data_IF_901241324038
#
_entry.id   IF_901241324038
#
_cell.length_a   1.000
_cell.length_b   1.000
_cell.length_c   1.000
_cell.angle_alpha   90.00
_cell.angle_beta   90.00
_cell.angle_gamma   90.00
#
_symmetry.space_group_name_H-M   'P 1'
#
loop_
_entity.id
_entity.type
_entity.pdbx_description
1 polymer ?
#
# COMPACT_ATOMS: atom_id res chain seq x y z
N UNK A 1 26.31 -18.51 16.35
CA UNK A 1 26.61 -19.04 14.94
C UNK A 1 26.44 -18.28 14.03
N UNK A 2 27.48 -17.72 13.03
CA UNK A 2 27.60 -16.41 12.31
C UNK A 2 26.38 -16.41 11.21
N UNK A 3 25.34 -16.09 11.37
CA UNK A 3 24.98 -16.02 9.54
C UNK A 3 25.72 -15.31 8.07
N UNK A 4 26.02 -15.97 7.82
CA UNK A 4 26.47 -15.50 6.38
C UNK A 4 25.41 -15.02 5.50
N UNK A 5 25.23 -13.64 5.74
CA UNK A 5 24.51 -13.28 5.09
C UNK A 5 24.58 -12.39 3.97
N UNK A 6 23.98 -12.20 2.88
CA UNK A 6 24.29 -11.10 1.88
C UNK A 6 23.99 -9.72 2.10
N UNK A 7 24.37 -8.71 1.64
CA UNK A 7 23.97 -7.60 2.48
C UNK A 7 22.49 -7.60 1.90
N UNK A 8 22.03 -6.68 2.88
CA UNK A 8 20.27 -6.87 3.26
C UNK A 8 19.81 -5.42 1.49
N UNK A 9 20.97 -4.64 1.54
CA UNK A 9 20.49 -3.53 0.50
C UNK A 9 20.35 -4.69 -0.90
N UNK A 10 21.38 -5.65 -1.23
CA UNK A 10 21.07 -6.35 -2.31
C UNK A 10 20.05 -7.20 -2.31
N UNK A 11 19.76 -8.03 -1.17
CA UNK A 11 18.53 -8.28 -1.01
C UNK A 11 17.36 -7.50 -1.47
N UNK A 12 17.48 -6.47 -0.75
CA UNK A 12 16.35 -5.64 -0.49
C UNK A 12 15.95 -5.28 -2.56
N UNK A 13 16.85 -4.94 -3.27
CA UNK A 13 17.07 -4.23 -4.00
C UNK A 13 16.52 -5.41 -5.24
N UNK A 14 16.90 -6.65 -5.04
CA UNK A 14 16.39 -8.24 -5.57
C UNK A 14 14.95 -8.08 -5.36
N UNK A 15 14.45 -8.03 -4.09
CA UNK A 15 12.90 -8.36 -3.95
C UNK A 15 11.80 -7.73 -4.65
N UNK A 16 12.09 -6.19 -4.62
CA UNK A 16 11.71 -5.62 -5.50
C UNK A 16 11.34 -5.68 -6.68
N UNK A 17 13.18 -6.01 -6.84
CA UNK A 17 12.63 -5.61 -8.75
C UNK A 17 12.21 -7.33 -9.25
N UNK A 18 12.13 -7.94 -7.99
CA UNK A 18 11.49 -9.41 -8.63
C UNK A 18 9.57 -9.46 -8.71
N UNK A 19 9.65 -8.28 -7.54
CA UNK A 19 8.16 -7.99 -7.57
C UNK A 19 7.56 -7.20 -8.77
N UNK A 20 8.10 -6.67 -9.06
CA UNK A 20 7.96 -5.71 -10.23
C UNK A 20 7.77 -6.31 -11.37
N UNK A 21 9.17 -7.13 -11.63
CA UNK A 21 9.69 -7.36 -12.76
C UNK A 21 10.45 -6.31 -13.92
N UNK A 22 10.76 -5.35 -13.01
CA UNK A 22 11.40 -3.73 -13.56
C UNK A 22 12.45 -3.14 -12.63
N UNK A 23 13.40 -3.15 -12.83
CA UNK A 23 14.29 -2.54 -12.44
C UNK A 23 14.08 -0.72 -12.50
N UNK A 24 13.16 -0.42 -13.10
CA UNK A 24 12.90 1.10 -13.41
C UNK A 24 11.52 1.10 -12.16
N UNK A 25 10.77 0.33 -12.19
CA UNK A 25 9.74 0.61 -10.73
C UNK A 25 10.37 0.10 -9.65
N UNK A 26 11.48 -0.79 -9.70
CA UNK A 26 12.29 -0.91 -8.22
C UNK A 26 12.48 0.40 -8.02
N UNK A 27 12.95 0.54 -8.59
CA UNK A 27 14.27 2.06 -8.82
C UNK A 27 13.42 3.64 -7.89
N UNK A 28 12.04 3.35 -8.46
CA UNK A 28 11.40 4.33 -8.28
C UNK A 28 10.59 3.78 -6.60
N UNK A 29 10.88 3.07 -6.74
CA UNK A 29 10.07 2.29 -4.60
C UNK A 29 11.17 2.50 -3.69
N UNK A 30 12.62 2.07 -4.21
CA UNK A 30 13.75 2.51 -3.26
C UNK A 30 13.98 3.99 -3.30
N UNK A 31 13.55 4.74 -4.00
CA UNK A 31 13.96 6.19 -4.44
C UNK A 31 15.56 6.27 -4.56
N UNK A 32 16.26 5.07 -5.87
CA UNK A 32 17.71 5.03 -5.99
C UNK A 32 17.27 5.38 -7.20
N UNK A 33 17.93 5.25 -8.34
CA UNK A 33 18.58 5.19 -9.66
C UNK A 33 18.52 3.98 -10.49
N UNK A 34 18.14 3.19 -11.53
CA UNK A 34 17.61 2.00 -12.38
C UNK A 34 19.06 1.61 -12.20
N UNK A 35 20.28 2.38 -12.38
CA UNK A 35 21.49 1.76 -12.44
C UNK A 35 22.15 1.50 -10.92
N UNK A 36 21.67 2.09 -9.97
CA UNK A 36 21.87 1.01 -8.47
C UNK A 36 21.34 0.19 -8.32
N UNK A 37 20.00 -0.09 -8.22
CA UNK A 37 19.15 -1.22 -8.66
C UNK A 37 20.21 -2.12 -9.30
N UNK A 38 20.20 -1.90 -10.39
CA UNK A 38 20.91 -3.46 -11.67
C UNK A 38 22.34 -3.72 -11.05
N UNK A 39 23.27 -3.22 -10.41
CA UNK A 39 24.65 -3.20 -9.51
C UNK A 39 24.14 -3.71 -8.10
N UNK A 40 23.35 -3.51 -7.45
CA UNK A 40 23.24 -3.97 -6.24
C UNK A 40 22.48 -5.28 -6.48
N UNK A 41 21.70 -5.64 -7.46
CA UNK A 41 21.00 -7.22 -8.16
C UNK A 41 22.84 -8.24 -8.47
N UNK A 42 23.19 -7.30 -8.94
CA UNK A 42 24.35 -8.02 -9.75
C UNK A 42 25.57 -8.16 -8.73
N UNK A 43 25.74 -7.55 -7.61
CA UNK A 43 26.43 -7.78 -6.99
C UNK A 43 26.07 -8.63 -5.89
N UNK A 44 24.69 -9.09 -5.80
CA UNK A 44 23.97 -10.20 -5.17
C UNK A 44 24.12 -11.64 -6.08
N UNK A 45 24.03 -11.59 -7.36
CA UNK A 45 24.07 -12.45 -8.19
C UNK A 45 25.37 -13.19 -7.92
N UNK A 46 26.71 -11.97 -8.03
CA UNK A 46 27.90 -12.39 -8.00
C UNK A 46 28.27 -13.43 -6.65
N UNK A 47 27.71 -12.91 -5.90
CA UNK A 47 27.73 -13.53 -4.30
C UNK A 47 27.34 -14.89 -4.14
N UNK A 48 26.30 -15.11 -4.54
CA UNK A 48 25.57 -16.76 -4.45
C UNK A 48 26.29 -17.09 -6.06
N UNK A 49 26.56 -16.88 -6.92
CA UNK A 49 27.27 -17.84 -8.01
C UNK A 49 26.09 -18.07 -8.65
N UNK A 50 25.28 -17.48 -8.60
CA UNK A 50 23.99 -17.59 -9.33
C UNK A 50 22.87 -16.86 -10.49
N UNK A 51 22.71 -16.73 -11.42
CA UNK A 51 21.79 -15.58 -11.88
C UNK A 51 20.45 -15.72 -11.38
N UNK A 52 19.70 -14.72 -10.60
CA UNK A 52 18.06 -14.53 -10.71
C UNK A 52 17.59 -14.11 -10.90
N UNK A 53 17.77 -13.33 -12.34
CA UNK A 53 17.32 -12.57 -13.55
C UNK A 53 17.80 -13.26 -15.18
N UNK A 54 16.66 -12.85 -15.85
CA UNK A 54 16.61 -13.36 -17.34
C UNK A 54 16.81 -12.01 -17.85
N UNK A 55 17.39 -11.28 -18.55
CA UNK A 55 17.48 -10.27 -19.65
C UNK A 55 16.60 -10.76 -20.94
N UNK A 56 15.64 -10.21 -21.09
CA UNK A 56 15.02 -10.63 -22.33
C UNK A 56 15.03 -9.53 -22.99
N UNK A 57 14.47 -9.57 -24.82
CA UNK A 57 14.12 -8.06 -25.39
C UNK A 57 13.49 -7.12 -24.89
N UNK A 58 14.03 -5.87 -23.88
CA UNK A 58 12.30 -5.43 -23.51
C UNK A 58 12.13 -5.84 -21.96
N UNK A 59 12.08 -7.15 -21.39
CA UNK A 59 11.44 -7.80 -20.21
C UNK A 59 12.41 -8.47 -19.13
N UNK A 60 12.39 -8.31 -18.09
CA UNK A 60 13.19 -8.76 -16.57
C UNK A 60 12.22 -10.19 -16.09
N UNK A 61 12.93 -11.22 -16.58
CA UNK A 61 12.20 -12.58 -16.24
C UNK A 61 13.01 -12.92 -14.92
N UNK A 62 12.74 -13.94 -13.87
CA UNK A 62 13.18 -14.71 -12.60
C UNK A 62 13.46 -15.59 -13.06
N UNK A 63 14.65 -15.91 -13.18
CA UNK A 63 15.59 -17.80 -13.48
C UNK A 63 14.35 -18.65 -12.11
N UNK A 64 14.66 -19.62 -12.53
CA UNK A 64 14.33 -20.23 -11.45
C UNK A 64 14.53 -20.36 -9.97
N UNK A 65 16.35 -20.28 -9.87
CA UNK A 65 16.74 -19.70 -9.07
C UNK A 65 15.75 -18.71 -8.01
N UNK A 66 15.68 -17.79 -9.36
CA UNK A 66 15.32 -16.17 -8.72
C UNK A 66 13.82 -16.64 -8.09
N UNK A 67 13.03 -17.36 -8.83
CA UNK A 67 11.67 -17.90 -8.65
C UNK A 67 11.84 -18.83 -7.00
N UNK A 68 12.71 -19.84 -6.84
CA UNK A 68 12.66 -20.51 -5.16
C UNK A 68 13.25 -19.10 -4.40
N UNK A 69 14.02 -18.52 -4.84
CA UNK A 69 14.56 -17.36 -3.76
C UNK A 69 13.45 -16.67 -3.12
N UNK A 70 12.72 -15.73 -4.14
CA UNK A 70 11.89 -14.48 -3.89
C UNK A 70 11.02 -15.03 -2.52
N UNK A 71 10.06 -16.18 -1.87
CA UNK A 71 9.21 -15.99 -1.38
C UNK A 71 10.18 -16.19 0.17
N UNK A 72 10.88 -16.68 0.15
CA UNK A 72 12.20 -17.21 1.33
C UNK A 72 12.47 -15.11 1.73
N UNK A 73 12.96 -14.34 0.52
CA UNK A 73 13.24 -13.53 1.12
C UNK A 73 11.88 -12.56 1.45
N UNK A 74 11.12 -12.56 0.70
CA UNK A 74 10.14 -11.42 1.04
C UNK A 74 9.74 -12.00 2.57
N UNK A 75 9.39 -13.46 2.88
CA UNK A 75 8.78 -14.09 4.03
C UNK A 75 10.27 -13.37 5.50
N UNK A 76 11.46 -13.59 4.99
CA UNK A 76 12.37 -12.88 5.72
C UNK A 76 12.11 -11.15 5.75
N UNK A 77 12.00 -10.49 4.68
CA UNK A 77 11.61 -8.90 5.20
C UNK A 77 10.37 -9.19 5.87
N UNK A 78 9.45 -9.70 5.94
CA UNK A 78 7.98 -9.21 6.22
C UNK A 78 8.46 -9.96 8.01
N UNK A 79 9.26 -10.43 8.60
CA UNK A 79 9.19 -11.40 9.62
C UNK A 79 10.03 -10.22 10.10
N UNK A 80 11.27 -9.34 9.87
CA UNK A 80 11.86 -8.29 10.19
C UNK A 80 11.04 -7.23 10.64
N UNK A 81 10.30 -6.97 9.42
CA UNK A 81 9.29 -5.57 9.86
C UNK A 81 8.19 -6.13 11.20
N UNK A 82 7.82 -7.38 10.91
CA UNK A 82 6.72 -7.69 12.23
C UNK A 82 7.09 -7.36 13.31
N UNK A 83 8.56 -8.40 13.70
CA UNK A 83 9.37 -7.73 14.98
C UNK A 83 9.99 -6.29 15.14
N UNK A 84 9.86 -5.54 13.71
CA UNK A 84 10.22 -4.07 14.49
C UNK A 84 9.11 -3.50 14.63
N UNK A 85 7.53 -3.84 13.69
CA UNK A 85 6.49 -3.08 14.54
C UNK A 85 5.79 -3.26 16.16
N UNK A 86 6.27 -4.74 16.37
CA UNK A 86 6.35 -4.83 18.24
C UNK A 86 7.02 -4.17 19.06
N UNK A 87 7.95 -3.48 18.51
CA UNK A 87 9.05 -2.71 19.09
C UNK A 87 8.28 -0.97 19.49
N UNK A 88 7.41 -0.93 18.51
CA UNK A 88 6.84 0.41 19.23
C UNK A 88 5.76 0.54 19.74
N UNK A 89 5.60 1.45 20.96
CA UNK A 89 4.63 1.36 21.86
C UNK A 89 3.10 1.15 21.23
N UNK A 90 2.06 0.14 22.14
CA UNK A 90 0.91 0.68 21.52
C UNK A 90 0.27 1.89 21.33
N UNK A 91 -0.26 2.39 20.44
CA UNK A 91 -0.81 3.83 19.38
C UNK A 91 0.57 4.70 18.96
N UNK A 92 1.90 4.14 19.16
CA UNK A 92 2.74 4.18 18.27
C UNK A 92 2.48 4.47 16.77
N UNK A 93 1.92 3.46 15.84
CA UNK A 93 1.55 3.49 14.83
C UNK A 93 0.76 4.70 14.77
N UNK A 94 0.52 5.33 13.99
CA UNK A 94 -0.51 6.48 13.99
C UNK A 94 -0.81 6.42 12.17
N UNK A 95 -1.84 6.08 12.27
CA UNK A 95 -2.56 5.52 10.77
C UNK A 95 -3.26 7.29 10.18
N UNK A 96 -3.11 7.79 9.47
CA UNK A 96 -3.26 9.13 8.87
C UNK A 96 -4.38 8.69 7.59
N UNK A 97 -5.68 8.64 8.05
CA UNK A 97 -6.67 8.28 7.34
C UNK A 97 -6.90 10.19 6.59
N UNK A 98 -6.45 10.25 5.05
CA UNK A 98 -6.90 11.01 4.08
C UNK A 98 -8.60 10.94 3.58
N UNK A 99 -9.61 12.35 4.16
CA UNK A 99 -10.53 11.91 3.59
C UNK A 99 -11.00 13.09 2.15
N UNK A 100 -11.01 12.57 1.23
CA UNK A 100 -11.34 13.54 0.01
C UNK A 100 -13.07 13.87 -0.52
N UNK A 101 -13.31 15.28 -0.71
CA UNK A 101 -14.26 15.24 -1.49
C UNK A 101 -15.77 15.34 -0.20
N UNK A 102 -16.66 14.93 -0.93
CA UNK A 102 -17.98 14.70 0.39
C UNK A 102 -18.20 13.07 0.41
N UNK A 103 -17.37 13.36 0.73
CA UNK A 103 -17.67 11.46 1.66
C UNK A 103 -17.97 11.94 3.32
N UNK A 104 -19.17 10.99 3.62
CA UNK A 104 -19.71 11.66 5.11
C UNK A 104 -18.88 10.42 5.91
N UNK A 105 -17.63 11.21 6.44
CA UNK A 105 -17.46 10.41 7.62
C UNK A 105 -18.00 9.78 8.30
N UNK A 106 -19.52 10.36 9.17
CA UNK A 106 -20.12 9.43 10.18
C UNK A 106 -20.93 8.18 9.53
N UNK A 107 -20.75 7.90 8.52
CA UNK A 107 -20.85 6.36 8.04
C UNK A 107 -20.07 5.38 8.54
N UNK A 108 -18.78 5.55 8.55
CA UNK A 108 -17.53 4.95 9.03
C UNK A 108 -18.34 4.99 10.65
N UNK A 109 -18.07 3.78 11.50
CA UNK A 109 -17.93 3.27 12.78
C UNK A 109 -16.32 3.51 13.71
N UNK A 110 -15.67 4.60 13.52
CA UNK A 110 -14.31 4.68 13.85
C UNK A 110 -13.98 4.67 15.32
N UNK A 111 -14.78 4.56 16.04
CA UNK A 111 -14.40 4.02 17.59
C UNK A 111 -15.21 3.14 17.78
N UNK A 112 -15.90 2.03 16.18
CA UNK A 112 -15.39 0.45 16.67
C UNK A 112 -14.17 0.04 16.25
N UNK A 113 -13.48 0.90 15.37
CA UNK A 113 -12.24 0.53 14.81
C UNK A 113 -11.29 1.02 15.79
N UNK A 114 -10.92 1.90 16.62
CA UNK A 114 -10.07 2.41 17.48
C UNK A 114 -10.55 1.64 18.94
N UNK A 115 -11.49 0.74 19.01
CA UNK A 115 -11.53 -0.14 20.43
C UNK A 115 -11.09 -1.35 19.43
N UNK A 116 -11.45 -1.68 18.09
CA UNK A 116 -10.61 -3.15 17.85
C UNK A 116 -9.25 -3.07 17.72
N UNK A 117 -8.79 -2.43 17.66
CA UNK A 117 -7.24 -2.20 17.34
C UNK A 117 -6.38 -0.96 18.12
N UNK A 118 -6.58 -1.14 19.38
CA UNK A 118 -6.05 -0.34 20.48
C UNK A 118 -4.85 0.14 19.91
N UNK A 119 -3.44 -0.70 19.06
CA UNK A 119 -2.65 -0.68 18.80
C UNK A 119 -2.41 0.28 17.75
N UNK A 120 -3.18 0.38 17.10
CA UNK A 120 -3.40 1.65 15.93
C UNK A 120 -4.16 3.21 16.24
N UNK A 121 -3.07 4.28 16.12
CA UNK A 121 -3.52 5.51 16.65
C UNK A 121 -4.74 5.87 15.00
N UNK A 122 -5.47 6.48 15.37
CA UNK A 122 -6.40 6.78 13.74
C UNK A 122 -6.39 8.35 13.74
N UNK A 123 -5.77 9.20 12.99
CA UNK A 123 -6.08 10.35 12.84
C UNK A 123 -6.84 10.65 11.64
N UNK A 124 -7.89 11.26 11.21
CA UNK A 124 -8.50 11.75 10.11
C UNK A 124 -7.93 13.00 9.90
N UNK A 125 -7.84 13.41 8.54
CA UNK A 125 -7.06 14.53 7.57
C UNK A 125 -7.85 15.06 6.80
N UNK A 126 -8.23 15.99 5.84
CA UNK A 126 -8.57 16.57 4.66
C UNK A 126 -7.22 16.65 4.01
N UNK A 127 -6.87 15.84 3.05
CA UNK A 127 -5.69 16.54 2.37
C UNK A 127 -6.42 17.35 1.06
N UNK A 128 -5.57 18.20 0.41
CA UNK A 128 -6.14 18.82 -0.89
C UNK A 128 -6.20 17.98 -1.65
N UNK A 129 -5.44 16.55 -1.49
CA UNK A 129 -5.93 16.13 -2.89
C UNK A 129 -4.44 14.74 -3.02
N UNK A 130 -4.88 13.85 -4.07
CA UNK A 130 -3.97 12.59 -4.05
C UNK A 130 -2.29 12.58 -3.82
N UNK A 131 -1.53 13.93 -4.07
CA UNK A 131 -0.38 13.99 -3.91
C UNK A 131 0.34 14.18 -2.56
N UNK A 132 -0.60 14.14 -0.74
CA UNK A 132 -0.04 14.00 -0.14
C UNK A 132 -0.10 12.38 0.40
N UNK A 133 -0.83 11.69 -0.45
CA UNK A 133 -0.08 10.66 -0.44
C UNK A 133 1.28 9.41 -0.35
N UNK A 134 2.09 10.49 -1.87
CA UNK A 134 3.21 10.27 -2.02
C UNK A 134 4.08 11.22 -0.90
N UNK A 135 3.54 12.07 -0.80
CA UNK A 135 4.45 12.93 0.35
C UNK A 135 4.34 12.36 1.56
N UNK A 136 3.56 11.27 2.01
CA UNK A 136 3.49 10.47 2.84
C UNK A 136 3.04 11.56 3.81
N UNK A 137 2.03 12.68 4.08
CA UNK A 137 1.12 13.31 5.03
C UNK A 137 0.20 12.43 5.46
N UNK A 138 -0.43 11.58 4.47
CA UNK A 138 -1.28 10.48 4.57
C UNK A 138 -1.23 9.00 3.96
N UNK A 139 -1.55 8.43 5.08
CA UNK A 139 -1.30 6.61 4.88
C UNK A 139 -2.10 6.08 3.65
N UNK A 140 -3.50 6.70 4.21
CA UNK A 140 -4.56 6.24 3.38
C UNK A 140 -5.42 7.38 2.70
N UNK A 141 -6.05 7.41 1.59
CA UNK A 141 -7.06 8.24 1.21
C UNK A 141 -8.57 7.24 0.98
N UNK A 142 -9.52 8.09 1.28
CA UNK A 142 -11.13 7.80 0.92
C UNK A 142 -11.40 9.09 -0.16
N UNK A 143 -11.44 8.68 -1.39
CA UNK A 143 -12.01 9.95 -2.13
C UNK A 143 -13.23 9.22 -3.05
N UNK A 144 -13.94 10.25 -3.41
CA UNK A 144 -15.30 9.98 -4.59
C UNK A 144 -14.75 9.72 -5.96
N UNK A 145 -15.11 9.04 -6.64
CA UNK A 145 -14.96 8.78 -8.22
C UNK A 145 -13.57 8.75 -8.83
N UNK A 146 -12.83 8.83 -7.96
CA UNK A 146 -11.20 8.81 -8.46
C UNK A 146 -10.28 7.19 -8.97
N UNK A 147 -10.94 6.17 -8.59
CA UNK A 147 -10.75 5.25 -9.60
C UNK A 147 -9.65 4.29 -9.43
N UNK A 148 -9.30 3.23 -10.36
CA UNK A 148 -7.78 2.98 -10.78
C UNK A 148 -6.81 4.13 -11.11
N UNK A 149 -5.47 4.01 -10.09
CA UNK A 149 -5.11 4.96 -10.38
C UNK A 149 -3.12 4.10 -10.29
N UNK A 150 -2.25 4.35 -11.58
CA UNK A 150 -1.64 3.90 -11.73
C UNK A 150 -0.34 3.99 -9.99
N UNK A 151 0.55 3.11 -9.55
CA UNK A 151 1.29 2.94 -8.53
C UNK A 151 0.26 3.36 -7.15
N UNK A 152 -1.14 3.23 -7.33
CA UNK A 152 -1.99 2.75 -6.25
C UNK A 152 -2.61 2.11 -6.00
N UNK A 153 -2.87 1.17 -4.69
CA UNK A 153 -4.04 0.38 -4.67
C UNK A 153 -5.59 0.62 -4.52
N UNK A 154 -6.04 0.67 -5.59
CA UNK A 154 -7.39 1.27 -5.29
C UNK A 154 -8.48 0.58 -5.03
N UNK A 155 -9.07 0.58 -4.31
CA UNK A 155 -10.62 -0.35 -3.59
C UNK A 155 -11.49 0.52 -3.44
N UNK A 156 -12.73 -0.39 -4.13
CA UNK A 156 -14.07 0.30 -3.80
C UNK A 156 -14.64 -0.40 -2.61
N UNK A 157 -14.82 0.81 -1.93
CA UNK A 157 -15.57 0.87 -0.72
C UNK A 157 -17.42 0.67 -0.95
N UNK A 158 -17.78 0.92 -1.81
CA UNK A 158 -19.39 0.73 -2.23
C UNK A 158 -19.99 0.41 -3.57
N UNK A 159 -20.90 -0.93 -3.19
CA UNK A 159 -21.43 -1.45 -4.34
C UNK A 159 -22.46 -0.48 -5.08
N UNK A 160 -22.44 -0.67 -6.37
CA UNK A 160 -23.62 0.27 -7.21
C UNK A 160 -22.98 0.85 -8.42
N UNK A 161 -24.37 1.44 -9.27
CA UNK A 161 -23.93 2.33 -10.02
C UNK A 161 -23.19 3.43 -10.06
N UNK A 162 -22.31 4.35 -10.14
CA UNK A 162 -22.03 5.62 -10.03
C UNK A 162 -20.19 5.66 -9.70
N UNK A 163 -19.82 7.26 -9.55
CA UNK A 163 -18.60 7.31 -9.24
C UNK A 163 -17.43 6.47 -8.53
N UNK A 164 -18.67 6.22 -7.00
CA UNK A 164 -18.22 5.25 -5.99
C UNK A 164 -17.04 5.99 -5.14
N UNK A 165 -17.46 5.54 -3.76
CA UNK A 165 -16.40 5.79 -2.60
C UNK A 165 -15.20 4.72 -2.89
N UNK A 166 -13.41 5.20 -3.02
CA UNK A 166 -12.35 4.19 -3.19
C UNK A 166 -11.88 4.73 -1.88
N UNK A 167 -10.97 3.24 -1.43
CA UNK A 167 -10.46 3.15 -0.36
C UNK A 167 -8.64 3.22 -1.19
N UNK A 168 -7.71 4.40 -1.14
CA UNK A 168 -6.67 4.12 -2.03
C UNK A 168 -5.29 4.46 -1.03
N UNK A 169 -4.38 3.58 -1.29
CA UNK A 169 -2.67 3.18 -0.66
C UNK A 169 -1.72 3.08 -1.38
N UNK A 170 -0.68 3.77 -1.66
CA UNK A 170 0.35 3.69 -2.20
C UNK A 170 0.82 2.08 -2.37
N UNK A 171 0.94 1.35 -4.16
CA UNK A 171 1.80 0.35 -3.61
C UNK A 171 2.41 0.21 -2.76
N UNK A 172 3.31 0.29 -2.19
CA UNK A 172 4.69 -0.05 -1.35
C UNK A 172 4.21 -0.18 -0.09
N UNK A 173 3.19 0.50 0.51
CA UNK A 173 2.29 0.70 1.57
C UNK A 173 1.41 0.02 1.60
N UNK A 174 0.31 -0.33 0.72
CA UNK A 174 -0.89 -0.92 0.83
C UNK A 174 -1.30 -2.50 1.52
N UNK A 175 0.32 -3.16 1.80
CA UNK A 175 -0.09 -4.78 2.44
C UNK A 175 0.74 -4.19 3.31
N UNK A 176 0.86 -2.94 4.62
CA UNK A 176 1.04 -2.53 5.59
C UNK A 176 0.48 -2.81 6.58
N UNK A 177 0.95 -4.02 7.83
CA UNK A 177 -0.27 -4.47 8.89
C UNK A 177 -1.70 -3.37 9.13
N UNK A 178 -1.14 -2.10 9.40
CA UNK A 178 -2.13 -1.86 10.04
C UNK A 178 -3.03 -0.75 8.60
N UNK A 179 -2.34 -0.95 7.53
CA UNK A 179 -3.69 -0.41 6.43
C UNK A 179 -4.64 -1.42 5.91
N UNK A 180 -3.79 -3.06 6.01
CA UNK A 180 -4.36 -3.93 5.92
C UNK A 180 -5.87 -3.91 7.20
N UNK A 181 -5.17 -3.59 8.17
CA UNK A 181 -6.39 -3.93 9.31
C UNK A 181 -7.37 -2.86 9.06
N UNK A 182 -7.28 -1.98 8.52
CA UNK A 182 -7.78 -0.39 7.93
C UNK A 182 -9.19 -0.86 6.66
N UNK A 183 -8.52 -1.65 6.01
CA UNK A 183 -9.23 -2.02 5.06
C UNK A 183 -10.27 -3.43 5.36
N UNK A 184 -9.52 -4.10 5.95
CA UNK A 184 -10.36 -4.99 6.49
C UNK A 184 -11.36 -5.08 7.18
N UNK A 185 -11.49 -3.98 8.31
CA UNK A 185 -12.82 -3.51 9.34
C UNK A 185 -13.47 -3.17 8.10
N UNK A 186 -13.09 -1.75 7.70
CA UNK A 186 -13.77 -1.19 6.53
C UNK A 186 -14.73 -2.33 5.27
N UNK A 187 -14.20 -3.27 5.43
CA UNK A 187 -15.30 -4.38 4.27
C UNK A 187 -15.70 -4.79 5.37
N UNK A 188 -15.53 -5.12 6.32
CA UNK A 188 -16.63 -5.99 7.35
C UNK A 188 -17.88 -5.23 7.85
N UNK A 189 -17.79 -3.76 7.84
CA UNK A 189 -18.72 -2.61 7.79
C UNK A 189 -20.37 -3.13 6.87
N UNK A 190 -21.61 -3.50 7.69
CA UNK A 190 -22.84 -3.54 6.55
C UNK A 190 -22.88 -2.81 4.89
N UNK A 191 -23.26 -3.72 4.68
CA UNK A 191 -23.95 -3.00 3.00
C UNK A 191 -24.51 -1.45 3.38
N UNK A 192 -25.54 -1.85 3.91
CA UNK A 192 -26.18 -0.05 4.30
C UNK A 192 -25.44 1.14 4.75
N UNK A 193 -24.30 0.69 5.70
CA UNK A 193 -23.16 1.93 4.99
C UNK A 193 -22.40 1.78 4.16
N UNK A 194 -22.74 0.86 3.64
CA UNK A 194 -21.49 1.35 2.04
C UNK A 194 -22.77 1.84 0.86
N UNK A 195 -23.81 2.06 0.97
CA UNK A 195 -24.97 1.58 0.05
C UNK A 195 -25.79 3.60 -0.38
N UNK A 196 -25.60 4.11 0.36
CA UNK A 196 -26.20 5.52 0.52
C UNK A 196 -25.53 6.78 -0.74
N UNK A 197 -25.99 6.36 -1.57
CA UNK A 197 -26.32 7.28 -3.28
C UNK A 197 -27.29 8.78 -2.28
N UNK A 198 -26.45 9.58 -2.09
CA UNK A 198 -27.28 10.76 -1.71
C UNK A 198 -27.81 11.29 -3.23
N UNK A 199 -29.47 10.84 -3.45
CA UNK A 199 -30.30 11.16 -3.81
C UNK A 199 -30.02 12.61 -3.62
N UNK A 200 -30.15 13.95 -4.79
CA UNK A 200 -30.00 15.27 -4.37
C UNK A 200 -31.66 15.39 -4.13
N UNK A 201 -31.86 16.58 -2.83
CA UNK A 201 -33.23 17.24 -3.17
C UNK A 201 -33.66 17.98 -4.10
N UNK A 202 -33.87 17.68 -4.58
CA UNK A 202 -35.03 18.29 -5.82
C UNK A 202 -35.64 19.74 -5.15
N UNK A 203 -34.49 20.80 -5.38
CA UNK A 203 -35.34 22.38 -5.20
C UNK A 203 -36.29 22.57 -5.68
N UNK A 204 -37.78 22.11 -5.63
CA UNK A 204 -38.88 22.43 -5.84
C UNK A 204 -39.07 23.88 -5.91
N UNK A 205 -39.31 24.55 -7.24
CA UNK A 205 -39.32 25.88 -7.15
C UNK A 205 -40.58 26.23 -6.50
N UNK A 206 -40.26 27.92 -5.81
CA UNK A 206 -41.33 27.94 -5.85
C UNK A 206 -41.07 29.50 -6.45
N UNK A 207 -42.07 29.70 -7.33
CA UNK A 207 -42.25 31.16 -7.88
C UNK A 207 -43.29 31.92 -7.13
N UNK A 208 -42.91 33.41 -6.75
CA UNK A 208 -43.49 34.30 -6.19
C UNK A 208 -42.99 35.67 -6.75
#
# INVERSE_FOLDING_TARGET
MTYTLPPLNALRAFEVAARHLSFKLAAHELHVTPAAVGQQVKALEARLGVQLFERLHKQLVLTAAGQAYLPEISEGFRRIADATSQLKPAGAVLLQLGVHGSFDLRRLELAEFRGAHADIGLRVLQPAGLHELIEGKVDLLIARGLGHHPGYRCERINEGSGLGDWLIAPEGTADCPEIVSFRNWLRALPAENQLANHRRPRLVGSRG
#
